data_IF_952750185618
#
_entry.id   IF_952750185618
#
_cell.length_a   1.000
_cell.length_b   1.000
_cell.length_c   1.000
_cell.angle_alpha   90.00
_cell.angle_beta   90.00
_cell.angle_gamma   90.00
#
_symmetry.space_group_name_H-M   'P 1'
#
loop_
_entity.id
_entity.type
_entity.pdbx_description
1 polymer ?
#
# COMPACT_ATOMS: atom_id res chain seq x y z
N UNK A 1 -9.24 -4.94 -3.72
CA UNK A 1 -8.03 -4.13 -3.73
C UNK A 1 -7.15 -4.98 -3.90
N UNK A 2 -6.75 -6.04 -3.12
CA UNK A 2 -5.78 -6.62 -3.60
C UNK A 2 -5.87 -7.60 -4.80
N UNK A 3 -7.04 -8.29 -5.23
CA UNK A 3 -7.43 -8.85 -6.38
C UNK A 3 -6.87 -7.82 -7.78
N UNK A 4 -7.74 -7.05 -7.41
CA UNK A 4 -7.14 -5.80 -8.80
C UNK A 4 -5.65 -5.58 -9.32
N UNK A 5 -4.91 -5.32 -8.14
CA UNK A 5 -3.14 -4.90 -7.70
C UNK A 5 -3.06 -6.13 -8.37
N UNK A 6 -3.55 -7.50 -7.85
CA UNK A 6 -2.74 -8.97 -8.60
C UNK A 6 -2.63 -8.49 -10.38
N UNK A 7 -3.85 -7.86 -11.09
CA UNK A 7 -3.86 -8.25 -11.98
C UNK A 7 -3.08 -7.10 -12.58
N UNK A 8 -2.78 -6.06 -11.86
CA UNK A 8 -1.83 -5.52 -12.54
C UNK A 8 -0.32 -5.70 -12.78
N UNK A 9 -0.38 -6.19 -11.94
CA UNK A 9 1.14 -7.12 -10.97
C UNK A 9 1.33 -8.26 -12.28
N UNK A 10 0.64 -9.16 -12.65
CA UNK A 10 0.62 -9.90 -13.98
C UNK A 10 0.96 -9.80 -15.17
N UNK A 11 0.64 -8.20 -15.47
CA UNK A 11 0.99 -7.99 -16.82
C UNK A 11 2.57 -7.09 -16.39
N UNK A 12 3.03 -7.25 -15.76
CA UNK A 12 4.47 -6.74 -15.66
C UNK A 12 4.41 -5.26 -15.14
N UNK A 13 3.58 -4.54 -15.11
CA UNK A 13 3.07 -3.24 -14.30
C UNK A 13 2.41 -2.90 -12.83
N UNK A 14 3.58 -1.54 -12.69
CA UNK A 14 3.12 -1.00 -11.21
C UNK A 14 2.87 0.03 -11.23
N UNK A 15 1.43 0.38 -10.09
CA UNK A 15 0.82 1.30 -9.94
C UNK A 15 1.20 2.76 -9.67
N UNK A 16 2.32 2.62 -8.73
CA UNK A 16 2.90 4.13 -8.38
C UNK A 16 2.45 5.23 -7.50
N UNK A 17 0.93 4.97 -7.83
CA UNK A 17 0.20 6.06 -7.09
C UNK A 17 -1.26 5.30 -6.14
N UNK A 18 -1.02 4.41 -5.29
CA UNK A 18 -1.83 3.47 -5.29
C UNK A 18 -2.57 4.29 -3.61
N UNK A 19 -3.62 4.69 -3.35
CA UNK A 19 -4.30 5.50 -1.99
C UNK A 19 -5.90 5.18 -2.41
N UNK A 20 -6.28 5.64 -1.23
CA UNK A 20 -7.55 5.61 -1.14
C UNK A 20 -8.54 6.12 -2.43
N UNK A 21 -7.88 7.48 -2.59
CA UNK A 21 -8.57 8.63 -3.54
C UNK A 21 -8.23 7.91 -4.68
N UNK A 22 -7.47 6.79 -5.21
CA UNK A 22 -7.66 5.79 -6.07
C UNK A 22 -8.61 4.31 -6.18
N UNK A 23 -9.11 4.41 -5.04
CA UNK A 23 -9.66 3.22 -4.98
C UNK A 23 -11.40 3.85 -5.28
N UNK A 24 -12.07 2.49 -6.39
CA UNK A 24 -13.18 3.66 -6.34
C UNK A 24 -14.29 2.30 -5.89
N UNK A 25 -15.45 2.71 -5.44
CA UNK A 25 -16.61 2.16 -5.06
C UNK A 25 -17.75 1.97 -5.53
N UNK A 26 -18.65 0.84 -5.98
CA UNK A 26 -19.62 0.97 -6.33
C UNK A 26 -20.80 0.04 -5.50
N UNK A 27 -21.82 0.45 -4.90
CA UNK A 27 -22.69 -0.55 -4.12
C UNK A 27 -23.10 -1.53 -4.57
N UNK A 28 -23.03 -2.74 -3.57
CA UNK A 28 -23.32 -4.42 -4.21
C UNK A 28 -21.63 -4.98 -5.10
N UNK A 29 -20.71 -3.94 -5.59
CA UNK A 29 -19.65 -4.62 -6.27
C UNK A 29 -18.46 -4.40 -5.43
N UNK A 30 -17.26 -5.17 -6.33
CA UNK A 30 -15.54 -5.32 -5.52
C UNK A 30 -15.15 -3.79 -5.74
N UNK A 31 -14.47 -3.66 -4.79
CA UNK A 31 -13.62 -2.02 -5.39
C UNK A 31 -12.64 -2.33 -6.51
N UNK A 32 -12.39 -1.32 -7.62
CA UNK A 32 -11.69 -1.27 -8.66
C UNK A 32 -10.32 0.05 -7.69
N UNK A 33 -9.36 -0.48 -8.60
CA UNK A 33 -8.45 0.56 -8.53
C UNK A 33 -8.54 1.19 -9.90
N UNK A 34 -8.25 2.76 -9.80
CA UNK A 34 -8.25 3.24 -11.28
C UNK A 34 -7.13 4.61 -10.74
N UNK A 35 -7.31 5.42 -11.83
CA UNK A 35 -5.83 6.19 -12.29
C UNK A 35 -4.48 5.47 -12.48
N UNK A 36 -4.49 4.87 -13.56
CA UNK A 36 -3.40 4.53 -14.47
C UNK A 36 -2.26 5.72 -15.21
N UNK A 37 -2.39 6.61 -14.62
CA UNK A 37 -1.53 7.58 -15.38
C UNK A 37 -0.19 7.76 -15.01
N UNK A 38 0.37 6.90 -13.92
CA UNK A 38 1.57 6.55 -13.73
C UNK A 38 1.62 4.91 -14.31
N UNK A 39 1.04 4.18 -13.65
CA UNK A 39 1.09 2.28 -14.17
C UNK A 39 1.86 2.40 -15.56
N UNK A 40 2.54 1.22 -15.05
CA UNK A 40 3.48 1.22 -16.29
C UNK A 40 4.52 -0.30 -16.25
N UNK A 41 5.58 -0.23 -16.76
CA UNK A 41 6.37 -1.78 -16.71
C UNK A 41 7.33 -1.58 -15.68
N UNK A 42 7.69 -2.60 -15.19
CA UNK A 42 8.27 -2.50 -14.00
C UNK A 42 9.40 -2.12 -13.74
N UNK A 43 10.25 -2.77 -15.83
CA UNK A 43 11.63 -2.94 -16.43
C UNK A 43 11.49 -1.35 -16.67
N UNK A 44 10.72 -0.08 -16.83
CA UNK A 44 10.97 1.51 -16.99
C UNK A 44 10.55 2.22 -16.02
N UNK A 45 11.64 2.30 -15.35
CA UNK A 45 11.23 3.44 -14.09
C UNK A 45 11.05 4.70 -14.55
N UNK A 46 10.62 5.53 -13.53
CA UNK A 46 10.06 6.74 -13.82
C UNK A 46 11.32 7.72 -13.51
N UNK A 47 11.32 9.16 -13.80
CA UNK A 47 12.36 9.62 -13.31
C UNK A 47 12.53 10.66 -12.31
N UNK A 48 11.10 10.70 -11.95
CA UNK A 48 10.76 11.70 -11.09
C UNK A 48 9.77 10.27 -9.71
N UNK A 49 9.83 11.11 -8.63
CA UNK A 49 8.55 9.89 -7.52
C UNK A 49 7.43 10.36 -7.50
N UNK A 50 6.13 9.76 -7.81
CA UNK A 50 4.99 9.94 -7.88
C UNK A 50 4.25 9.22 -6.73
N UNK A 51 3.11 10.26 -6.49
CA UNK A 51 2.61 9.39 -5.04
C UNK A 51 2.20 9.82 -4.29
N UNK A 52 1.18 9.70 -3.83
CA UNK A 52 0.04 10.22 -2.31
C UNK A 52 1.56 10.23 -1.22
N UNK A 53 2.04 11.00 -0.59
CA UNK A 53 3.32 10.56 0.28
C UNK A 53 2.96 9.72 1.86
N UNK A 54 1.95 9.84 2.31
CA UNK A 54 1.42 8.69 3.75
C UNK A 54 1.50 7.27 2.67
N UNK A 55 1.57 6.91 1.54
CA UNK A 55 1.22 5.63 0.72
C UNK A 55 2.74 5.31 -0.24
N UNK A 56 3.73 5.99 0.17
CA UNK A 56 4.72 5.78 -0.81
C UNK A 56 6.10 5.11 -0.12
N UNK A 57 6.07 4.34 -0.64
CA UNK A 57 6.97 3.48 0.57
C UNK A 57 8.56 3.77 0.83
N UNK A 58 9.09 3.89 1.79
CA UNK A 58 10.22 4.93 1.94
C UNK A 58 11.40 4.42 1.45
N UNK A 59 11.67 3.46 0.84
CA UNK A 59 12.62 3.31 -0.13
C UNK A 59 12.90 4.30 -1.81
N UNK A 60 11.29 4.62 -1.84
CA UNK A 60 10.71 5.23 -2.39
C UNK A 60 11.36 6.96 -2.63
N UNK A 61 10.43 7.24 -1.38
CA UNK A 61 11.12 8.40 -0.72
C UNK A 61 12.14 8.88 -0.73
N UNK A 62 13.34 7.54 -0.47
CA UNK A 62 14.55 7.97 -0.34
C UNK A 62 15.31 8.03 -1.76
N UNK A 63 14.41 7.66 -2.83
CA UNK A 63 15.17 8.18 -4.23
C UNK A 63 15.37 6.90 -5.00
N UNK A 64 14.96 5.57 -4.50
CA UNK A 64 15.15 4.14 -5.01
C UNK A 64 13.83 3.91 -6.29
N UNK A 65 13.87 3.06 -7.36
CA UNK A 65 13.21 3.18 -8.27
C UNK A 65 11.92 2.12 -7.27
N UNK A 66 10.22 3.24 -8.19
CA UNK A 66 9.22 2.13 -7.82
C UNK A 66 9.34 0.15 -7.88
N UNK A 67 9.39 -0.40 -7.19
CA UNK A 67 8.84 -1.82 -7.48
C UNK A 67 7.49 -2.08 -7.41
N UNK A 68 7.24 -3.74 -7.32
CA UNK A 68 6.00 -4.38 -7.17
C UNK A 68 5.60 -4.37 -5.34
N UNK A 69 6.80 -4.70 -4.39
CA UNK A 69 7.07 -4.32 -3.20
C UNK A 69 6.27 -2.72 -3.00
N UNK A 70 6.91 -1.51 -3.62
CA UNK A 70 6.57 -0.42 -3.43
C UNK A 70 4.49 -0.20 -3.68
N UNK A 71 3.91 -0.95 -3.84
CA UNK A 71 2.93 -1.32 -4.21
C UNK A 71 2.22 -1.99 -3.45
N UNK A 72 2.92 -2.80 -2.84
CA UNK A 72 2.42 -3.52 -1.41
C UNK A 72 2.34 -2.87 -0.20
N UNK A 73 3.59 -1.95 0.22
CA UNK A 73 3.88 -1.18 0.79
C UNK A 73 2.62 0.27 0.89
N UNK A 74 2.13 0.37 -0.54
CA UNK A 74 0.77 1.33 -0.02
C UNK A 74 -0.66 0.46 0.26
N UNK A 75 -0.33 -0.72 0.08
CA UNK A 75 -1.32 -1.64 0.12
C UNK A 75 -1.65 -1.44 1.92
N UNK A 76 -0.36 -1.66 2.34
CA UNK A 76 -0.32 -1.72 3.92
C UNK A 76 -1.04 -0.39 4.65
N UNK A 77 -0.61 1.09 3.74
CA UNK A 77 -1.27 2.04 4.12
C UNK A 77 -2.96 2.04 3.81
N UNK A 78 -3.48 1.61 2.78
CA UNK A 78 -4.93 1.28 2.94
C UNK A 78 -5.47 0.70 3.72
N UNK A 79 -4.44 -0.90 3.98
CA UNK A 79 -5.08 -1.79 5.01
C UNK A 79 -5.16 -0.81 6.79
N UNK A 80 -4.56 0.19 7.26
CA UNK A 80 -4.27 0.48 8.07
C UNK A 80 -5.53 1.84 7.92
N UNK A 81 -5.63 2.17 7.04
CA UNK A 81 -6.50 3.49 6.41
C UNK A 81 -8.18 2.57 6.92
N UNK A 82 -8.36 1.34 6.31
CA UNK A 82 -9.49 0.47 6.07
C UNK A 82 -9.60 0.54 7.57
N UNK A 83 -8.81 0.09 8.80
CA UNK A 83 -8.88 -0.80 10.19
C UNK A 83 -9.33 0.84 11.15
N UNK A 84 -8.29 1.73 10.26
CA UNK A 84 -9.12 3.01 11.49
C UNK A 84 -10.24 4.27 11.06
N UNK A 85 -10.30 4.27 10.29
CA UNK A 85 -11.28 4.58 9.45
C UNK A 85 -10.97 5.94 9.00
N UNK A 86 -9.25 6.36 9.10
CA UNK A 86 -8.66 7.59 8.77
C UNK A 86 -7.47 7.81 7.81
N UNK A 87 -7.33 8.60 7.20
CA UNK A 87 -5.67 8.85 6.33
C UNK A 87 -4.43 8.64 7.07
N UNK A 88 -3.58 8.03 6.82
CA UNK A 88 -2.31 7.50 7.53
C UNK A 88 -1.71 9.24 7.70
N UNK A 89 -1.08 8.93 8.87
CA UNK A 89 -0.62 10.59 8.85
C UNK A 89 -1.40 11.77 9.14
N UNK A 90 -2.17 11.37 9.43
CA UNK A 90 -3.20 12.75 9.24
C UNK A 90 -3.08 13.97 10.07
N UNK A 91 -1.97 13.77 11.08
CA UNK A 91 -1.47 14.33 12.09
C UNK A 91 -0.22 15.40 11.77
N UNK A 92 0.43 15.15 10.50
CA UNK A 92 1.67 15.30 9.77
C UNK A 92 1.07 17.18 9.13
N UNK A 93 1.62 18.32 9.32
CA UNK A 93 1.26 19.50 8.70
C UNK A 93 2.55 19.88 7.72
N UNK A 94 3.72 19.48 8.31
CA UNK A 94 4.61 19.26 7.01
C UNK A 94 5.18 18.39 6.58
N UNK A 95 5.31 18.40 5.20
CA UNK A 95 5.36 16.93 4.68
C UNK A 95 7.09 16.71 4.08
N UNK A 96 8.18 17.45 4.54
CA UNK A 96 9.35 16.77 4.31
C UNK A 96 9.45 16.66 5.78
N UNK A 97 9.12 16.53 6.98
CA UNK A 97 9.37 16.37 8.18
C UNK A 97 8.73 14.47 8.11
N UNK A 98 7.24 14.43 7.52
CA UNK A 98 6.51 13.16 7.54
C UNK A 98 7.60 12.60 6.57
N UNK A 99 8.25 12.80 5.17
CA UNK A 99 8.79 12.44 4.76
C UNK A 99 9.93 11.61 5.15
N UNK A 100 10.94 12.50 6.15
CA UNK A 100 12.30 12.22 6.37
C UNK A 100 11.76 11.14 7.65
N UNK A 101 11.11 11.39 8.62
CA UNK A 101 9.96 10.18 9.52
C UNK A 101 9.52 8.79 8.96
N UNK A 102 9.29 8.63 7.99
CA UNK A 102 8.61 7.71 7.23
C UNK A 102 9.69 6.73 6.59
N UNK A 103 11.05 7.26 6.30
CA UNK A 103 12.51 7.26 6.07
C UNK A 103 13.03 6.35 7.13
N UNK A 104 12.91 7.07 8.30
CA UNK A 104 13.56 6.62 9.34
C UNK A 104 12.68 5.64 10.47
N UNK A 105 10.94 5.49 9.67
CA UNK A 105 10.76 4.18 10.52
C UNK A 105 9.34 4.36 10.89
N UNK A 106 9.22 6.03 10.95
CA UNK A 106 7.81 5.78 11.64
C UNK A 106 6.95 5.13 11.00
N UNK A 107 6.12 4.09 11.70
CA UNK A 107 4.37 4.18 10.89
C UNK A 107 3.43 4.35 11.99
N UNK A 108 2.06 4.31 11.13
CA UNK A 108 0.63 4.80 11.79
C UNK A 108 0.78 3.65 13.29
N UNK A 109 0.23 4.56 14.35
CA UNK A 109 -0.15 3.81 15.18
C UNK A 109 -1.22 2.88 15.03
N UNK A 110 -1.55 1.64 15.47
CA UNK A 110 -2.18 0.57 15.16
C UNK A 110 -3.13 0.59 16.20
N UNK A 111 -4.57 0.48 15.93
CA UNK A 111 -5.63 1.23 16.18
C UNK A 111 -6.08 -0.65 17.09
N UNK A 112 -7.01 0.03 18.63
CA UNK A 112 -7.15 -1.73 19.21
C UNK A 112 -8.29 -2.20 18.50
N UNK A 113 -8.70 -3.13 18.73
CA UNK A 113 -9.87 -4.07 17.81
C UNK A 113 -9.20 -4.11 16.69
N UNK A 114 -8.11 -3.95 15.45
CA UNK A 114 -7.55 -4.53 14.80
C UNK A 114 -7.24 -6.20 14.70
N UNK A 115 -7.96 -6.76 14.27
CA UNK A 115 -7.49 -8.26 14.17
C UNK A 115 -5.86 -8.41 14.32
N UNK A 116 -5.48 -9.49 14.94
CA UNK A 116 -4.02 -9.77 15.13
C UNK A 116 -3.51 -10.43 13.83
N UNK A 117 -4.06 -11.37 13.24
CA UNK A 117 -3.35 -11.73 12.11
C UNK A 117 -3.96 -10.99 10.75
N UNK A 118 -4.44 -9.95 10.91
CA UNK A 118 -4.90 -8.52 10.21
C UNK A 118 -3.68 -7.35 10.00
N UNK A 119 -3.09 -7.47 11.21
CA UNK A 119 -2.26 -6.61 11.95
C UNK A 119 -0.79 -7.22 11.44
N UNK A 120 -0.38 -8.47 11.56
CA UNK A 120 0.78 -9.04 11.78
C UNK A 120 0.97 -8.89 9.98
N UNK A 121 -0.06 -9.17 9.39
CA UNK A 121 0.01 -9.15 7.70
C UNK A 121 0.55 -7.91 7.50
N UNK A 122 -0.19 -6.62 7.80
CA UNK A 122 -0.44 -5.38 7.80
C UNK A 122 1.13 -5.09 8.08
N UNK A 123 1.66 -5.25 9.09
CA UNK A 123 3.03 -5.02 9.61
C UNK A 123 4.10 -5.74 8.34
N UNK A 124 3.75 -7.14 8.08
CA UNK A 124 4.72 -7.46 6.93
C UNK A 124 4.77 -6.62 5.78
N UNK A 125 3.43 -6.18 5.13
CA UNK A 125 3.38 -5.11 4.11
C UNK A 125 4.19 -4.02 4.32
N UNK A 126 4.38 -3.41 5.27
CA UNK A 126 5.01 -2.19 5.70
C UNK A 126 6.50 -2.40 6.01
N UNK A 127 6.92 -3.61 5.64
CA UNK A 127 8.20 -3.65 6.35
C UNK A 127 9.26 -2.62 5.57
N UNK A 128 10.22 -1.93 5.82
CA UNK A 128 11.48 -1.14 5.44
C UNK A 128 12.19 -2.15 4.30
N UNK A 129 12.04 -3.08 4.73
CA UNK A 129 12.78 -3.80 3.65
C UNK A 129 11.93 -4.27 2.82
N UNK A 130 12.23 -4.20 1.62
CA UNK A 130 11.47 -4.11 0.72
C UNK A 130 11.43 -5.80 -0.05
N UNK A 131 12.37 -6.58 0.62
CA UNK A 131 12.49 -7.97 0.06
C UNK A 131 11.18 -8.64 1.00
N UNK A 132 10.87 -8.18 1.92
CA UNK A 132 10.51 -8.92 3.42
C UNK A 132 9.25 -8.65 2.94
N UNK A 133 8.87 -7.85 1.85
CA UNK A 133 7.41 -7.50 2.13
C UNK A 133 6.42 -8.99 0.89
N UNK A 134 5.61 -9.57 1.29
CA UNK A 134 5.12 -10.61 0.52
C UNK A 134 4.35 -10.26 -0.55
N UNK A 135 4.81 -11.07 -2.16
CA UNK A 135 4.30 -11.17 -2.92
C UNK A 135 2.43 -10.50 -3.00
N UNK A 136 2.67 -10.14 -4.08
CA UNK A 136 1.13 -9.97 -4.40
C UNK A 136 -0.35 -10.94 -4.36
N UNK A 137 0.22 -12.23 -4.87
CA UNK A 137 -0.73 -13.13 -4.70
C UNK A 137 -0.48 -13.60 -3.38
N UNK A 138 0.22 -13.76 -2.29
CA UNK A 138 0.69 -14.76 -1.74
C UNK A 138 -0.23 -13.50 0.19
N UNK A 139 -0.66 -11.93 -0.90
CA UNK A 139 -1.01 -11.33 0.19
C UNK A 139 -2.29 -11.21 0.13
N UNK A 140 -2.65 -12.04 -1.53
CA UNK A 140 -4.15 -12.02 -1.97
C UNK A 140 -4.79 -12.76 -1.16
N UNK A 141 -4.24 -14.08 -1.27
CA UNK A 141 -4.68 -15.74 -0.35
C UNK A 141 -4.93 -15.63 1.48
N UNK A 142 -4.09 -14.26 1.82
CA UNK A 142 -3.67 -13.96 3.01
C UNK A 142 -5.02 -13.65 3.47
N UNK A 143 -5.43 -12.32 2.87
CA UNK A 143 -6.75 -11.42 2.94
C UNK A 143 -7.69 -12.52 3.37
N UNK A 144 -7.90 -13.18 1.60
CA UNK A 144 -8.91 -14.54 1.51
C UNK A 144 -8.93 -15.10 2.90
N UNK A 145 -8.41 -15.38 3.47
CA UNK A 145 -8.11 -16.83 4.91
C UNK A 145 -8.55 -15.74 5.88
N UNK A 146 -8.11 -14.30 6.23
CA UNK A 146 -8.69 -13.97 7.39
C UNK A 146 -10.22 -13.30 6.93
N UNK A 147 -10.85 -13.00 5.74
CA UNK A 147 -11.83 -12.96 5.57
C UNK A 147 -13.07 -14.12 5.56
N UNK A 148 -11.96 -15.52 5.35
CA UNK A 148 -13.13 -16.38 5.96
C UNK A 148 -13.63 -16.68 7.04
N UNK A 149 -12.42 -16.75 7.77
CA UNK A 149 -12.08 -16.68 9.36
C UNK A 149 -12.62 -16.14 9.88
N UNK A 150 -13.32 -14.79 9.87
CA UNK A 150 -13.89 -13.69 10.13
C UNK A 150 -15.19 -13.73 9.74
N UNK A 151 -16.09 -14.29 8.72
CA UNK A 151 -17.43 -14.65 8.47
C UNK A 151 -18.01 -15.37 8.92
#
# INVERSE_FOLDING_TARGET
IANALAQIHYVNAIHRDLHSGNILFKIGQSPFISDLGFCGPADRPLKSIYGNLPYVAPEVIAGKEQTFESDIYSIAMLMWEISSGRPPFNKYEDQYDLAMNIVNGIRPKIVPGTPLEYKNLMEQCWDADPSKRPHIITLRNKLSEIYQNSS
#
